data_IF_109709381267
#
_entry.id   IF_109709381267
#
_cell.length_a   1.000
_cell.length_b   1.000
_cell.length_c   1.000
_cell.angle_alpha   90.00
_cell.angle_beta   90.00
_cell.angle_gamma   90.00
#
_symmetry.space_group_name_H-M   'P 1'
#
loop_
_entity.id
_entity.type
_entity.pdbx_description
1 polymer ?
#
# COMPACT_ATOMS: atom_id res chain seq x y z
N UNK A 1 27.67 -3.32 3.58
CA UNK A 1 27.38 -4.62 3.28
C UNK A 1 27.21 -5.82 4.61
N UNK A 2 26.28 -6.57 4.62
CA UNK A 2 26.24 -7.03 5.83
C UNK A 2 24.93 -7.26 6.92
N UNK A 3 23.31 -7.64 6.28
CA UNK A 3 22.49 -8.01 6.28
C UNK A 3 21.24 -8.28 5.18
N UNK A 4 21.69 -9.42 4.07
CA UNK A 4 21.04 -9.52 2.79
C UNK A 4 19.81 -10.28 3.18
N UNK A 5 19.44 -10.42 4.53
CA UNK A 5 18.13 -11.25 4.49
C UNK A 5 16.96 -10.32 4.07
N UNK A 6 16.41 -11.17 2.93
CA UNK A 6 15.00 -10.71 2.53
C UNK A 6 14.52 -10.52 3.72
N UNK A 7 14.06 -9.72 4.40
CA UNK A 7 12.95 -9.51 5.37
C UNK A 7 11.23 -8.99 4.36
N UNK A 8 10.93 -9.13 4.56
CA UNK A 8 9.21 -9.32 4.18
C UNK A 8 8.48 -9.39 5.32
N UNK A 9 7.44 -8.07 5.25
CA UNK A 9 6.50 -7.84 6.29
C UNK A 9 5.21 -8.79 6.10
N UNK A 10 4.76 -9.71 6.19
CA UNK A 10 3.07 -9.62 5.99
C UNK A 10 2.30 -8.70 7.35
N UNK A 11 2.09 -7.74 6.43
CA UNK A 11 0.86 -6.77 7.04
C UNK A 11 -0.04 -6.42 6.13
N UNK A 12 -1.27 -6.31 6.94
CA UNK A 12 -2.73 -5.88 6.42
C UNK A 12 -3.09 -4.71 6.70
N UNK A 13 -2.45 -3.63 5.52
CA UNK A 13 -2.97 -2.21 6.14
C UNK A 13 -4.05 -1.90 5.42
N UNK A 14 -5.41 -3.07 4.50
CA UNK A 14 -6.58 -3.03 4.71
C UNK A 14 -7.28 -4.35 4.55
N UNK A 15 -8.70 -4.23 4.25
CA UNK A 15 -9.19 -5.41 4.65
C UNK A 15 -8.68 -6.93 5.61
N UNK A 16 -9.54 -7.24 6.43
CA UNK A 16 -9.35 -8.12 7.09
C UNK A 16 -9.08 -9.65 5.90
N UNK A 17 -8.94 -9.63 5.25
CA UNK A 17 -9.34 -10.56 3.72
C UNK A 17 -8.09 -10.52 3.14
N UNK A 18 -7.45 -9.44 2.63
CA UNK A 18 -6.49 -9.32 2.38
C UNK A 18 -4.88 -9.27 3.15
N UNK A 19 -3.52 -10.49 2.48
CA UNK A 19 -2.05 -10.28 3.24
C UNK A 19 -1.37 -9.77 2.31
N UNK A 20 -0.91 -8.64 2.17
CA UNK A 20 0.30 -8.03 1.64
C UNK A 20 1.45 -8.37 2.15
N UNK A 21 2.66 -8.10 0.88
CA UNK A 21 3.97 -8.41 1.35
C UNK A 21 4.78 -7.17 0.84
N UNK A 22 5.05 -6.55 2.29
CA UNK A 22 5.68 -5.13 1.97
C UNK A 22 7.62 -5.06 1.67
N UNK A 23 8.10 -5.31 1.46
CA UNK A 23 9.29 -5.21 0.78
C UNK A 23 10.14 -3.93 2.18
N UNK A 24 11.19 -4.76 3.71
CA UNK A 24 11.74 -3.68 4.39
C UNK A 24 12.80 -3.26 4.04
N UNK A 25 13.60 -3.03 2.81
CA UNK A 25 14.41 -3.40 2.36
C UNK A 25 14.29 -2.75 0.63
N UNK A 26 15.28 -1.62 0.67
CA UNK A 26 15.70 -1.34 -0.69
C UNK A 26 16.44 -2.23 -1.44
N UNK A 27 16.49 -2.11 -2.91
CA UNK A 27 17.38 -2.60 -3.61
C UNK A 27 16.95 -4.22 -4.36
N UNK A 28 17.80 -4.46 -5.77
CA UNK A 28 17.38 -5.57 -6.18
C UNK A 28 15.88 -6.10 -5.82
N UNK A 29 14.92 -5.42 -6.18
CA UNK A 29 13.26 -5.47 -6.27
C UNK A 29 12.90 -5.97 -7.42
N UNK A 30 13.39 -6.12 -8.55
CA UNK A 30 13.11 -7.13 -9.70
C UNK A 30 13.64 -8.69 -9.47
N UNK A 31 14.86 -8.73 -8.88
CA UNK A 31 15.51 -10.02 -8.96
C UNK A 31 14.47 -10.95 -7.50
N UNK A 32 14.19 -9.95 -6.24
CA UNK A 32 13.48 -10.19 -4.94
C UNK A 32 11.82 -10.37 -5.53
N UNK A 33 11.11 -10.08 -6.20
CA UNK A 33 10.23 -10.17 -6.80
C UNK A 33 9.42 -11.44 -7.42
N UNK A 34 10.89 -11.10 -8.47
CA UNK A 34 10.80 -12.74 -9.38
C UNK A 34 11.12 -13.86 -8.57
N UNK A 35 12.17 -13.75 -7.69
CA UNK A 35 12.31 -14.92 -6.74
C UNK A 35 11.06 -15.37 -5.08
N UNK A 36 10.31 -13.80 -4.85
CA UNK A 36 9.20 -14.53 -4.12
C UNK A 36 7.89 -14.95 -4.89
N UNK A 37 7.49 -14.19 -6.29
CA UNK A 37 6.74 -15.00 -7.09
C UNK A 37 7.00 -16.63 -7.47
N UNK A 38 8.44 -16.90 -7.78
CA UNK A 38 8.46 -18.15 -8.52
C UNK A 38 8.42 -18.89 -7.02
N UNK A 39 9.13 -18.57 -5.56
CA UNK A 39 9.01 -19.31 -4.50
C UNK A 39 7.57 -19.47 -3.89
N UNK A 40 6.43 -18.83 -4.37
CA UNK A 40 5.12 -19.23 -4.16
C UNK A 40 4.80 -20.47 -5.25
N UNK A 41 5.24 -20.65 -6.61
CA UNK A 41 5.05 -21.83 -7.25
C UNK A 41 5.56 -22.88 -6.64
N UNK A 42 6.65 -22.89 -6.46
CA UNK A 42 7.92 -23.72 -5.96
C UNK A 42 7.52 -24.33 -4.51
N UNK A 43 7.15 -23.35 -4.04
CA UNK A 43 6.68 -24.04 -2.71
C UNK A 43 5.45 -24.70 -2.28
N UNK A 44 4.37 -24.13 -3.33
CA UNK A 44 2.83 -24.72 -3.53
C UNK A 44 3.08 -26.12 -3.62
N UNK A 45 4.04 -26.38 -5.26
CA UNK A 45 4.24 -27.60 -5.55
C UNK A 45 4.50 -28.57 -5.05
N UNK A 46 6.04 -27.97 -3.81
CA UNK A 46 6.44 -29.12 -2.97
C UNK A 46 5.14 -29.48 -1.76
N UNK A 47 4.62 -28.64 -1.09
CA UNK A 47 3.05 -28.82 -0.68
C UNK A 47 2.39 -29.73 -0.53
N UNK A 48 1.99 -29.64 -1.94
CA UNK A 48 1.13 -30.50 -2.55
C UNK A 48 1.94 -32.28 -3.39
N UNK A 49 3.07 -32.20 -3.31
CA UNK A 49 4.19 -33.29 -3.36
C UNK A 49 3.81 -34.18 -2.10
N UNK A 50 4.25 -33.24 -1.26
CA UNK A 50 4.52 -33.87 0.64
C UNK A 50 2.88 -33.93 1.29
N UNK A 51 1.84 -34.03 0.75
CA UNK A 51 0.36 -34.27 1.18
C UNK A 51 0.16 -35.11 0.50
N UNK A 52 0.13 -35.49 -1.12
CA UNK A 52 0.20 -36.27 -2.38
C UNK A 52 0.98 -37.72 -1.52
N UNK A 53 2.20 -37.54 -1.27
CA UNK A 53 3.44 -38.50 -0.48
C UNK A 53 2.36 -39.43 0.98
N UNK A 54 2.02 -37.99 1.63
CA UNK A 54 1.35 -38.63 2.96
C UNK A 54 -0.05 -39.49 3.13
N UNK A 55 -1.15 -39.06 1.96
CA UNK A 55 -1.96 -39.64 1.24
C UNK A 55 -1.56 -41.13 0.95
N UNK A 56 -0.67 -41.21 0.09
CA UNK A 56 -0.30 -42.53 -0.60
C UNK A 56 -0.11 -43.14 0.64
N UNK A 57 0.75 -43.00 1.63
CA UNK A 57 1.45 -43.49 2.88
C UNK A 57 0.52 -43.66 3.51
N UNK A 58 -0.85 -43.29 4.21
CA UNK A 58 -1.89 -43.59 5.44
C UNK A 58 -2.45 -44.17 3.95
N UNK A 59 -2.71 -44.50 3.05
CA UNK A 59 -3.56 -45.47 2.01
C UNK A 59 -2.91 -47.13 2.05
N UNK A 60 -1.37 -47.24 2.53
CA UNK A 60 -0.83 -48.46 1.82
C UNK A 60 -1.24 -48.85 3.60
N UNK A 61 -1.05 -48.46 4.44
CA UNK A 61 -1.38 -48.83 5.77
C UNK A 61 -2.68 -49.54 5.90
N UNK A 62 -3.22 -49.10 5.39
CA UNK A 62 -5.03 -49.34 5.72
C UNK A 62 -5.78 -48.08 6.47
N UNK A 63 -4.71 -47.05 6.48
CA UNK A 63 -5.85 -45.94 6.76
C UNK A 63 -6.46 -44.83 6.22
N UNK A 64 -7.77 -44.52 5.39
CA UNK A 64 -8.07 -43.78 4.56
C UNK A 64 -7.82 -42.61 5.32
N UNK A 65 -7.54 -41.18 4.74
CA UNK A 65 -7.42 -39.99 6.14
C UNK A 65 -8.33 -39.13 4.58
N UNK A 66 -9.61 -38.62 5.53
CA UNK A 66 -10.44 -37.90 4.44
C UNK A 66 -9.90 -36.67 4.36
N UNK A 67 -9.18 -36.04 5.36
CA UNK A 67 -8.77 -35.10 5.39
C UNK A 67 -7.76 -34.68 4.46
N UNK A 68 -6.63 -35.56 4.18
CA UNK A 68 -5.96 -35.30 3.26
C UNK A 68 -6.28 -35.38 1.55
N UNK A 69 -7.29 -36.47 1.48
CA UNK A 69 -7.79 -36.79 -0.05
C UNK A 69 -8.22 -35.53 -0.33
N UNK A 70 -9.11 -34.94 1.02
CA UNK A 70 -9.87 -33.66 0.65
C UNK A 70 -9.56 -32.36 0.14
N UNK A 71 -7.98 -32.55 0.71
CA UNK A 71 -7.08 -31.01 0.55
C UNK A 71 -6.24 -31.56 -0.73
N UNK A 72 -6.27 -32.51 -1.07
CA UNK A 72 -5.35 -32.66 -2.84
C UNK A 72 -6.00 -31.69 -3.50
N UNK A 73 -7.19 -32.41 -4.27
CA UNK A 73 -7.75 -31.49 -5.16
C UNK A 73 -7.89 -29.91 -4.84
N UNK A 74 -8.30 -29.21 -3.89
CA UNK A 74 -7.97 -28.07 -3.20
C UNK A 74 -6.67 -27.41 -4.03
N UNK A 75 -5.72 -28.02 -3.21
CA UNK A 75 -3.96 -27.64 -3.93
C UNK A 75 -3.62 -27.91 -4.88
N UNK A 76 -4.22 -28.61 -5.47
CA UNK A 76 -4.03 -29.02 -7.16
C UNK A 76 -4.45 -27.72 -7.99
N UNK A 77 -5.33 -27.62 -7.54
CA UNK A 77 -6.65 -26.57 -8.34
C UNK A 77 -5.92 -24.84 -8.13
N UNK A 78 -5.27 -24.92 -6.89
CA UNK A 78 -4.56 -23.38 -6.53
C UNK A 78 -3.10 -23.41 -6.90
N UNK A 79 -2.25 -24.17 -7.21
CA UNK A 79 -1.09 -24.93 -8.01
C UNK A 79 -1.41 -24.22 -9.24
N UNK A 80 -2.47 -25.13 -9.80
CA UNK A 80 -2.34 -24.96 -11.28
C UNK A 80 -2.94 -23.83 -11.68
N UNK A 81 -3.97 -23.14 -11.08
CA UNK A 81 -4.08 -21.69 -11.45
C UNK A 81 -3.22 -20.75 -11.36
N UNK A 82 -2.29 -20.88 -10.20
CA UNK A 82 -0.88 -20.05 -10.15
C UNK A 82 -0.13 -20.30 -11.54
N UNK A 83 0.09 -21.29 -11.94
CA UNK A 83 0.82 -22.16 -13.07
C UNK A 83 0.18 -21.40 -14.31
N UNK A 84 -0.76 -21.19 -14.48
CA UNK A 84 -1.71 -20.81 -15.88
C UNK A 84 -1.07 -19.24 -15.81
N UNK A 85 -0.48 -18.89 -16.79
CA UNK A 85 0.02 -17.10 -17.10
C UNK A 85 -1.28 -16.35 -17.80
N UNK A 86 -2.67 -15.87 -16.54
CA UNK A 86 -3.84 -15.43 -16.96
C UNK A 86 -3.76 -14.42 -15.75
N UNK A 87 -4.80 -13.30 -16.27
CA UNK A 87 -5.41 -12.46 -15.43
C UNK A 87 -6.94 -12.44 -15.57
N UNK A 88 -7.33 -12.53 -14.37
CA UNK A 88 -8.51 -12.21 -12.83
C UNK A 88 -9.07 -11.12 -12.80
N UNK A 89 -10.27 -10.58 -12.80
CA UNK A 89 -11.04 -9.45 -11.38
C UNK A 89 -10.05 -9.52 -10.79
N UNK A 90 -9.72 -10.61 -10.16
CA UNK A 90 -8.42 -10.25 -8.74
C UNK A 90 -7.12 -10.23 -8.79
N UNK A 91 -6.73 -9.73 -9.77
CA UNK A 91 -5.61 -9.50 -10.16
C UNK A 91 -4.70 -10.79 -11.01
N UNK A 92 -3.68 -10.90 -10.99
CA UNK A 92 -2.23 -11.42 -11.84
C UNK A 92 -2.20 -12.92 -11.37
N UNK A 93 -2.04 -13.92 -11.78
CA UNK A 93 -1.49 -15.12 -11.27
C UNK A 93 0.22 -14.72 -11.44
N UNK A 94 0.90 -15.70 -9.97
CA UNK A 94 2.06 -15.56 -10.09
C UNK A 94 2.70 -15.84 -11.18
N UNK A 95 2.66 -16.92 -11.95
CA UNK A 95 3.34 -17.09 -13.70
C UNK A 95 3.00 -16.19 -14.77
N UNK A 96 1.73 -15.18 -14.69
CA UNK A 96 1.76 -13.93 -15.26
C UNK A 96 2.79 -12.97 -14.89
N UNK A 97 2.72 -12.46 -13.63
CA UNK A 97 4.04 -11.40 -12.64
C UNK A 97 5.23 -11.79 -12.77
N UNK A 98 5.63 -13.23 -12.81
CA UNK A 98 7.04 -13.46 -13.17
C UNK A 98 7.37 -13.75 -14.54
N UNK A 99 6.68 -13.35 -15.44
CA UNK A 99 6.48 -13.45 -16.91
C UNK A 99 6.67 -11.95 -17.37
N UNK A 100 5.85 -11.44 -16.86
CA UNK A 100 5.86 -9.95 -16.72
C UNK A 100 7.51 -9.09 -16.06
N UNK A 101 7.47 -9.48 -15.17
CA UNK A 101 9.19 -8.78 -14.38
C UNK A 101 10.17 -9.33 -15.14
N UNK A 102 9.95 -10.66 -15.65
CA UNK A 102 10.99 -10.98 -16.91
C UNK A 102 11.36 -9.98 -17.89
N UNK A 103 10.25 -10.18 -18.90
CA UNK A 103 9.93 -9.22 -19.95
C UNK A 103 9.94 -8.01 -19.76
N UNK A 104 10.00 -6.81 -18.84
CA UNK A 104 9.84 -5.79 -18.36
C UNK A 104 8.81 -5.26 -18.91
N UNK A 105 7.76 -5.86 -18.47
CA UNK A 105 6.24 -5.64 -18.81
C UNK A 105 5.95 -4.19 -18.04
N UNK A 106 5.40 -2.96 -18.48
CA UNK A 106 4.71 -1.61 -17.62
C UNK A 106 4.63 -1.68 -16.50
N UNK A 107 3.03 -2.45 -16.34
CA UNK A 107 2.69 -2.88 -14.98
C UNK A 107 3.85 -3.41 -13.90
N UNK A 108 4.69 -4.21 -14.32
CA UNK A 108 5.60 -4.85 -13.51
C UNK A 108 6.77 -3.66 -13.09
N UNK A 109 7.21 -2.98 -13.95
CA UNK A 109 8.23 -1.81 -14.08
C UNK A 109 7.85 -0.96 -13.17
N UNK A 110 6.34 -0.88 -13.10
CA UNK A 110 5.51 0.29 -11.96
C UNK A 110 5.86 -0.49 -10.68
N UNK A 111 5.26 -1.69 -10.65
CA UNK A 111 5.29 -2.47 -9.28
C UNK A 111 6.69 -2.45 -8.58
N UNK A 112 7.50 -2.35 -9.28
CA UNK A 112 9.34 -2.46 -8.71
C UNK A 112 9.44 -1.36 -8.40
N UNK A 113 9.09 -0.12 -8.98
CA UNK A 113 8.97 1.33 -8.59
C UNK A 113 8.44 1.70 -7.14
N UNK A 114 7.25 0.86 -7.37
CA UNK A 114 6.93 1.13 -5.92
C UNK A 114 7.55 0.23 -5.07
N UNK A 115 7.44 -1.23 -5.05
CA UNK A 115 8.41 -1.41 -4.32
C UNK A 115 9.86 -0.91 -4.02
N UNK A 116 10.23 -0.10 -4.07
CA UNK A 116 11.83 0.58 -4.28
C UNK A 116 11.22 1.45 -3.45
N UNK A 117 10.52 2.03 -3.78
CA UNK A 117 9.64 3.63 -2.98
C UNK A 117 9.38 2.73 -1.52
N UNK A 118 8.97 2.03 -1.09
CA UNK A 118 8.50 1.22 -0.17
C UNK A 118 9.57 0.84 0.49
N UNK A 119 10.30 0.06 0.03
CA UNK A 119 11.78 -0.22 0.81
C UNK A 119 12.57 0.78 1.18
N UNK A 120 12.91 1.97 0.69
CA UNK A 120 13.86 3.28 0.71
C UNK A 120 12.66 3.91 2.08
N UNK A 121 11.00 3.67 2.21
CA UNK A 121 10.32 4.21 3.22
C UNK A 121 11.12 3.53 4.59
N UNK A 122 11.20 2.27 4.24
CA UNK A 122 11.32 1.57 5.44
C UNK A 122 12.43 1.44 6.28
N UNK A 123 13.26 2.13 5.23
CA UNK A 123 14.78 2.43 5.58
C UNK A 123 15.21 3.89 6.22
N UNK A 124 13.93 4.63 6.14
CA UNK A 124 13.49 5.72 6.79
C UNK A 124 14.00 7.15 6.12
N UNK A 125 14.23 6.96 4.66
CA UNK A 125 14.09 8.47 3.67
C UNK A 125 12.65 8.67 3.39
N UNK A 126 12.35 10.16 3.52
CA UNK A 126 11.04 10.24 3.31
C UNK A 126 10.45 10.53 1.66
N UNK A 127 9.44 10.65 1.33
CA UNK A 127 8.89 11.12 0.04
C UNK A 127 9.84 11.64 -0.64
N UNK A 128 10.44 12.95 -0.39
CA UNK A 128 11.02 13.90 -0.79
C UNK A 128 12.69 13.42 -1.03
N UNK A 129 12.75 12.39 -0.34
CA UNK A 129 14.56 12.03 -0.74
C UNK A 129 14.96 10.93 -0.90
N UNK A 130 13.82 10.36 -1.82
CA UNK A 130 13.80 9.06 -2.64
C UNK A 130 14.00 10.02 -4.05
N UNK A 131 14.40 9.09 -4.77
CA UNK A 131 15.14 9.70 -6.11
C UNK A 131 13.76 9.76 -7.27
N UNK A 132 13.70 11.00 -7.66
CA UNK A 132 12.54 11.48 -8.59
C UNK A 132 12.52 10.54 -9.68
N UNK A 133 13.31 10.03 -10.37
CA UNK A 133 13.20 9.12 -11.00
C UNK A 133 12.25 7.40 -10.85
N UNK A 134 12.32 7.22 -10.00
CA UNK A 134 11.10 6.02 -9.56
C UNK A 134 9.84 6.20 -9.28
N UNK A 135 9.37 8.07 -9.08
CA UNK A 135 7.89 8.44 -9.63
C UNK A 135 7.55 8.71 -10.32
N UNK A 136 8.53 9.17 -11.44
CA UNK A 136 8.22 9.96 -12.62
C UNK A 136 8.32 9.23 -14.09
N UNK A 137 9.71 8.99 -14.19
CA UNK A 137 10.35 7.88 -15.33
C UNK A 137 9.83 6.37 -15.24
N UNK A 138 8.16 6.63 -15.23
CA UNK A 138 7.48 5.42 -15.66
C UNK A 138 6.55 5.18 -16.93
N UNK A 139 5.78 4.38 -17.06
CA UNK A 139 5.23 3.87 -18.16
C UNK A 139 3.59 4.43 -17.43
N UNK A 140 2.47 5.27 -18.17
CA UNK A 140 1.98 5.36 -18.14
C UNK A 140 0.40 4.13 -18.26
N UNK A 141 0.51 4.18 -16.82
CA UNK A 141 -0.86 2.63 -16.62
C UNK A 141 -1.95 3.37 -16.82
N UNK A 142 -3.33 2.63 -17.15
CA UNK A 142 -4.83 2.90 -17.41
C UNK A 142 -5.05 3.16 -16.17
N UNK A 143 -6.04 3.89 -15.51
CA UNK A 143 -6.80 3.93 -14.61
C UNK A 143 -7.95 2.62 -13.74
N UNK A 144 -7.53 1.70 -14.26
CA UNK A 144 -8.86 0.79 -13.32
C UNK A 144 -7.35 -0.62 -13.59
N UNK A 145 -6.26 -0.15 -13.38
CA UNK A 145 -5.11 -0.96 -13.12
C UNK A 145 -4.72 -0.63 -11.49
N UNK A 146 -4.56 -1.45 -10.83
CA UNK A 146 -4.18 -1.11 -9.06
C UNK A 146 -3.18 -0.59 -9.22
N UNK A 147 -1.70 -0.78 -9.66
CA UNK A 147 -0.70 0.48 -9.45
C UNK A 147 -1.10 1.82 -9.96
N UNK A 148 -2.36 2.24 -10.78
CA UNK A 148 -2.17 3.30 -11.33
C UNK A 148 -2.51 4.48 -9.53
N UNK A 149 -2.92 3.87 -9.00
CA UNK A 149 -3.98 4.49 -7.24
C UNK A 149 -2.90 4.17 -6.63
N UNK A 150 -1.68 2.94 -6.37
CA UNK A 150 -0.51 3.46 -5.52
C UNK A 150 0.23 4.13 -5.97
N UNK A 151 0.88 4.33 -7.27
CA UNK A 151 1.51 5.47 -7.83
C UNK A 151 1.41 6.29 -7.51
N UNK A 152 -0.13 6.90 -8.03
CA UNK A 152 -0.63 8.29 -7.59
C UNK A 152 -0.44 8.90 -6.39
N UNK A 153 -1.18 7.78 -5.43
CA UNK A 153 -0.69 8.00 -4.19
C UNK A 153 0.49 8.32 -3.85
N UNK A 154 1.91 8.06 -4.36
CA UNK A 154 3.06 7.99 -3.94
C UNK A 154 3.99 9.50 -4.53
N UNK A 155 2.81 9.74 -5.82
CA UNK A 155 3.10 11.34 -6.40
C UNK A 155 2.52 12.20 -5.40
N UNK A 156 1.48 12.04 -4.98
CA UNK A 156 0.97 12.89 -3.68
C UNK A 156 1.31 12.92 -3.21
N UNK A 157 2.14 12.09 -1.97
CA UNK A 157 2.56 12.19 -0.98
C UNK A 157 4.53 13.37 -1.16
N UNK A 158 4.86 12.55 -2.32
CA UNK A 158 6.18 13.27 -2.77
C UNK A 158 5.98 14.42 -3.01
N UNK A 159 4.52 15.27 -3.60
CA UNK A 159 4.59 16.57 -4.36
C UNK A 159 4.16 16.97 -2.55
N UNK A 160 3.24 16.91 -2.07
CA UNK A 160 2.90 17.08 -0.75
C UNK A 160 4.17 17.58 0.34
N UNK A 161 5.11 16.62 0.57
CA UNK A 161 5.92 16.82 1.23
C UNK A 161 7.00 18.09 0.66
N UNK A 162 7.57 18.42 -1.18
CA UNK A 162 7.80 18.74 -1.53
C UNK A 162 6.91 20.80 -1.50
N UNK A 163 5.83 21.09 -0.58
CA UNK A 163 4.91 21.87 -0.78
C UNK A 163 4.44 22.11 -2.20
N UNK A 164 3.91 21.49 -2.54
CA UNK A 164 4.12 21.46 -4.10
C UNK A 164 2.31 21.06 -4.15
N UNK A 165 1.58 22.54 -3.98
CA UNK A 165 0.09 21.74 -3.28
C UNK A 165 -0.56 21.52 -4.56
N UNK A 166 -0.07 22.63 -6.15
CA UNK A 166 -1.32 22.60 -7.29
C UNK A 166 -1.35 20.88 -7.60
N UNK A 167 0.61 20.39 -7.71
CA UNK A 167 0.53 19.11 -8.09
C UNK A 167 0.02 17.90 -7.01
N UNK A 168 0.06 18.30 -6.07
CA UNK A 168 -0.61 17.29 -4.94
C UNK A 168 -2.42 17.04 -5.29
N UNK A 169 -2.75 18.55 -5.75
CA UNK A 169 -3.90 18.61 -5.50
C UNK A 169 -4.64 17.80 -6.95
N UNK A 170 -3.47 18.01 -7.95
CA UNK A 170 -4.03 17.16 -9.11
C UNK A 170 -4.02 15.87 -9.15
N UNK A 171 -3.16 15.42 -7.93
CA UNK A 171 -3.05 13.67 -7.91
C UNK A 171 -4.21 13.09 -7.31
N UNK A 172 -4.62 13.59 -6.60
CA UNK A 172 -6.05 13.21 -5.48
C UNK A 172 -7.36 13.81 -6.36
N UNK A 173 -7.48 14.74 -7.26
CA UNK A 173 -8.20 14.99 -8.39
C UNK A 173 -8.40 13.93 -9.13
N UNK A 174 -7.24 13.44 -9.99
CA UNK A 174 -7.63 12.06 -10.41
C UNK A 174 -7.20 10.67 -10.21
N UNK A 175 -7.22 10.39 -8.93
CA UNK A 175 -7.70 9.23 -7.88
C UNK A 175 -8.90 9.69 -7.76
N UNK A 176 -9.40 10.59 -7.12
CA UNK A 176 -11.15 10.80 -7.53
C UNK A 176 -11.55 10.69 -8.74
N UNK A 177 -11.29 11.16 -9.58
CA UNK A 177 -12.14 10.77 -11.16
C UNK A 177 -12.01 8.47 -10.91
N UNK A 178 -10.89 8.41 -10.38
CA UNK A 178 -11.04 6.54 -11.26
C UNK A 178 -11.66 5.99 -10.02
N UNK A 179 -12.65 6.53 -8.76
CA UNK A 179 -13.48 5.76 -8.05
C UNK A 179 -14.02 4.63 -8.23
N UNK A 180 -14.34 4.65 -9.93
CA UNK A 180 -15.26 3.50 -10.24
C UNK A 180 -14.22 2.34 -10.11
N UNK A 181 -12.78 2.69 -10.05
CA UNK A 181 -12.18 1.21 -9.57
C UNK A 181 -11.17 1.07 -8.66
N UNK A 182 -11.51 2.06 -7.46
CA UNK A 182 -11.56 2.05 -5.78
C UNK A 182 -12.07 1.40 -5.12
N UNK A 183 -11.66 0.58 -3.88
CA UNK A 183 -12.69 0.16 -2.90
C UNK A 183 -12.93 1.18 -2.04
N UNK A 184 -13.82 0.85 -1.25
CA UNK A 184 -14.51 2.08 -0.78
C UNK A 184 -13.95 2.59 0.72
N UNK A 185 -13.16 0.91 0.89
CA UNK A 185 -11.96 2.08 2.15
C UNK A 185 -10.84 2.79 1.66
N UNK A 186 -10.35 2.62 0.33
CA UNK A 186 -9.75 3.51 -0.45
C UNK A 186 -10.36 5.02 -0.54
N UNK A 187 -11.47 4.94 -0.92
CA UNK A 187 -11.85 6.49 -1.46
C UNK A 187 -12.34 7.27 -0.19
N UNK A 188 -12.43 6.45 1.04
CA UNK A 188 -12.41 6.95 2.41
C UNK A 188 -11.14 7.90 2.82
N UNK A 189 -10.10 6.76 2.45
CA UNK A 189 -8.85 8.11 3.00
C UNK A 189 -8.61 8.69 2.01
N UNK A 190 -8.76 8.76 0.88
CA UNK A 190 -8.57 9.86 -0.10
C UNK A 190 -9.65 11.06 -0.07
N UNK A 191 -10.25 10.94 0.57
CA UNK A 191 -11.56 12.11 1.00
C UNK A 191 -10.64 12.63 2.53
N UNK A 192 -10.38 11.68 3.29
CA UNK A 192 -9.20 12.38 4.51
C UNK A 192 -8.19 13.19 3.91
N UNK A 193 -7.65 12.96 2.93
CA UNK A 193 -6.79 13.86 2.56
C UNK A 193 -7.01 14.82 1.70
N UNK A 194 -8.35 14.56 0.85
CA UNK A 194 -8.46 16.07 0.41
C UNK A 194 -9.32 17.09 1.94
N UNK A 195 -9.93 16.60 3.05
CA UNK A 195 -9.58 17.14 4.17
C UNK A 195 -8.64 18.03 4.61
N UNK A 196 -7.74 17.15 4.77
CA UNK A 196 -6.46 18.21 4.66
C UNK A 196 -5.86 18.91 3.50
N UNK A 197 -5.95 19.00 2.62
CA UNK A 197 -5.94 19.59 1.15
C UNK A 197 -6.56 20.81 1.36
N UNK A 198 -8.26 20.81 0.96
CA UNK A 198 -8.92 22.08 1.46
C UNK A 198 -8.59 22.68 2.34
N UNK A 199 -8.25 22.26 3.81
CA UNK A 199 -8.09 22.78 5.18
C UNK A 199 -6.35 24.13 4.89
N UNK A 200 -5.47 23.30 4.58
CA UNK A 200 -4.46 24.08 4.00
C UNK A 200 -4.41 25.03 3.03
N UNK A 201 -5.68 24.77 1.78
CA UNK A 201 -5.66 25.59 0.85
C UNK A 201 -6.50 26.82 1.64
N UNK A 202 -7.28 26.85 2.40
CA UNK A 202 -8.34 27.61 2.75
C UNK A 202 -10.01 27.51 2.63
N UNK A 203 -10.28 26.22 1.97
CA UNK A 203 -11.01 26.17 1.23
C UNK A 203 -12.35 25.33 2.14
N UNK A 204 -13.32 26.46 3.16
CA UNK A 204 -13.90 25.66 4.34
C UNK A 204 -15.11 24.88 4.13
N UNK A 205 -15.56 25.28 2.74
CA UNK A 205 -16.38 24.71 2.03
C UNK A 205 -16.36 22.94 1.56
N UNK A 206 -15.55 22.99 1.04
CA UNK A 206 -14.93 21.59 0.43
C UNK A 206 -14.47 21.20 1.17
N UNK A 207 -13.75 21.42 2.61
CA UNK A 207 -12.78 20.59 3.64
C UNK A 207 -14.54 20.46 4.58
N UNK A 208 -15.20 20.81 4.72
CA UNK A 208 -16.59 20.67 5.27
C UNK A 208 -17.17 19.49 4.31
N UNK A 209 -17.60 19.17 3.40
CA UNK A 209 -18.28 18.55 2.22
C UNK A 209 -17.47 17.00 2.48
N UNK A 210 -15.78 17.24 2.24
CA UNK A 210 -15.38 16.12 2.53
C UNK A 210 -15.08 15.36 3.82
N UNK A 211 -14.91 16.15 4.76
CA UNK A 211 -15.02 15.57 6.17
C UNK A 211 -16.51 14.58 6.49
N UNK A 212 -17.29 15.31 5.88
CA UNK A 212 -18.83 14.68 6.15
C UNK A 212 -18.75 13.04 5.54
N UNK A 213 -18.37 12.95 4.37
CA UNK A 213 -18.09 11.64 3.63
C UNK A 213 -17.26 10.99 3.90
N UNK A 214 -15.95 11.17 4.78
CA UNK A 214 -15.32 10.65 5.35
C UNK A 214 -15.28 10.70 7.33
N UNK A 215 -16.32 11.02 7.52
CA UNK A 215 -16.77 10.75 9.26
C UNK A 215 -16.39 10.28 9.86
N UNK A 216 -16.53 8.76 9.37
CA UNK A 216 -16.55 7.61 10.54
C UNK A 216 -15.28 7.56 10.25
N UNK A 217 -14.42 7.39 9.52
CA UNK A 217 -12.98 7.48 9.15
C UNK A 217 -12.15 8.01 10.25
N UNK A 218 -12.59 9.64 10.10
CA UNK A 218 -11.76 10.68 10.38
C UNK A 218 -11.76 10.34 12.67
N UNK A 219 -13.04 9.23 12.90
CA UNK A 219 -13.22 9.10 14.45
C UNK A 219 -12.01 8.09 14.66
N UNK A 220 -11.45 7.69 13.15
CA UNK A 220 -9.80 6.58 13.88
C UNK A 220 -9.15 7.20 14.61
N UNK A 221 -8.25 6.22 15.10
CA UNK A 221 -7.02 6.54 15.84
C UNK A 221 -5.70 6.52 14.53
N UNK A 222 -5.73 6.81 13.45
CA UNK A 222 -4.97 7.10 12.41
C UNK A 222 -4.27 8.28 12.39
N UNK A 223 -3.08 8.46 11.97
CA UNK A 223 -2.17 9.76 11.73
C UNK A 223 -2.62 10.59 10.80
N UNK A 224 -3.12 10.02 9.65
CA UNK A 224 -3.66 10.91 8.66
C UNK A 224 -4.91 11.86 9.02
N UNK A 225 -5.86 10.77 9.35
CA UNK A 225 -7.32 11.07 10.36
C UNK A 225 -7.01 12.58 11.59
N UNK A 226 -5.83 11.87 12.15
CA UNK A 226 -5.46 13.25 12.89
C UNK A 226 -4.94 14.29 12.54
N UNK A 227 -4.07 14.28 11.44
CA UNK A 227 -3.51 15.38 10.40
C UNK A 227 -4.75 16.28 10.17
N UNK A 228 -5.14 15.44 9.60
CA UNK A 228 -6.59 15.91 8.55
C UNK A 228 -7.46 16.85 9.60
N UNK A 229 -7.95 16.54 10.65
CA UNK A 229 -8.52 16.86 11.57
C UNK A 229 -7.98 18.14 12.60
N UNK A 230 -6.54 18.22 12.32
CA UNK A 230 -5.75 19.43 13.05
C UNK A 230 -5.83 20.20 12.04
N UNK A 231 -5.62 19.88 10.91
CA UNK A 231 -5.07 20.93 10.25
C UNK A 231 -7.34 21.58 9.66
N UNK A 232 -7.90 21.03 9.15
CA UNK A 232 -9.76 21.20 9.42
C UNK A 232 -9.97 22.58 10.68
N UNK A 233 -9.07 22.03 12.33
CA UNK A 233 -9.57 22.98 13.33
C UNK A 233 -8.50 24.27 13.23
N UNK A 234 -7.17 23.82 12.94
CA UNK A 234 -6.53 25.39 12.35
C UNK A 234 -7.71 26.11 11.31
N UNK A 235 -8.06 25.53 10.22
CA UNK A 235 -8.59 26.50 9.44
C UNK A 235 -10.19 27.45 10.16
N UNK A 236 -10.43 26.28 10.86
CA UNK A 236 -11.59 27.09 11.64
C UNK A 236 -11.38 28.39 12.91
N UNK A 237 -9.73 28.16 13.66
CA UNK A 237 -9.41 28.90 13.76
C UNK A 237 -9.20 28.55 15.70
N UNK A 238 -9.83 27.11 15.89
CA UNK A 238 -9.39 26.46 17.25
C UNK A 238 -8.21 25.91 17.42
N UNK A 239 -7.67 26.59 17.68
CA UNK A 239 -6.24 26.35 18.72
C UNK A 239 -6.21 25.77 19.24
N UNK A 240 -7.43 25.29 20.47
CA UNK A 240 -6.93 24.35 21.22
C UNK A 240 -7.13 22.59 20.68
N UNK A 241 -8.24 22.61 19.81
CA UNK A 241 -8.44 21.61 19.23
C UNK A 241 -6.87 21.04 18.20
N UNK A 242 -6.51 22.23 17.85
CA UNK A 242 -5.30 21.90 16.77
C UNK A 242 -4.37 20.92 17.76
N UNK A 243 -3.91 21.68 19.36
CA UNK A 243 -2.82 21.31 19.77
C UNK A 243 -3.25 19.73 20.66
N UNK A 244 -4.62 19.53 20.83
CA UNK A 244 -4.88 17.93 21.35
C UNK A 244 -4.88 16.98 20.11
N UNK A 245 -5.12 17.42 18.57
CA UNK A 245 -4.94 16.53 17.43
C UNK A 245 -3.80 16.51 17.01
N UNK A 246 -2.60 17.11 17.39
CA UNK A 246 -1.55 17.17 17.17
C UNK A 246 -0.60 16.29 18.00
N UNK A 247 -1.40 16.12 19.31
CA UNK A 247 -0.59 15.35 20.18
C UNK A 247 -1.16 13.88 20.20
N UNK A 248 -2.32 14.02 19.74
CA UNK A 248 -2.90 12.79 19.16
C UNK A 248 -2.00 12.25 17.98
N UNK A 249 -2.03 12.51 17.12
CA UNK A 249 -1.18 12.40 15.70
C UNK A 249 0.03 12.05 16.03
N UNK A 250 0.66 12.78 16.87
CA UNK A 250 2.58 12.03 17.46
C UNK A 250 2.13 11.04 18.11
N UNK A 251 1.41 10.71 18.72
CA UNK A 251 1.48 9.40 19.80
C UNK A 251 0.90 8.12 18.92
N UNK A 252 -0.11 8.06 17.73
CA UNK A 252 0.01 7.61 16.72
C UNK A 252 1.13 7.14 16.06
N UNK A 253 1.48 8.20 15.43
CA UNK A 253 3.10 8.11 14.48
C UNK A 253 4.11 7.20 15.27
N UNK A 254 4.13 7.11 16.46
CA UNK A 254 5.03 6.65 17.48
C UNK A 254 4.98 5.10 16.96
N UNK A 255 4.17 4.21 16.55
CA UNK A 255 3.59 2.88 15.63
C UNK A 255 4.01 3.00 14.48
N UNK A 256 4.26 4.07 13.77
CA UNK A 256 4.75 3.90 12.79
C UNK A 256 5.69 2.81 12.19
N UNK A 257 5.59 2.12 11.47
CA UNK A 257 6.58 1.20 11.10
C UNK A 257 8.01 1.47 10.19
N UNK A 258 7.07 2.23 9.03
CA UNK A 258 7.95 2.78 8.18
C UNK A 258 8.53 4.30 8.33
N UNK A 259 10.09 3.86 8.60
CA UNK A 259 10.53 5.15 9.17
C UNK A 259 10.66 6.67 8.19
N UNK A 260 10.16 6.36 7.23
CA UNK A 260 10.43 7.32 5.97
C UNK A 260 9.25 8.05 5.96
N UNK A 261 8.28 7.35 6.57
CA UNK A 261 6.38 8.18 6.12
C UNK A 261 6.37 9.06 7.85
N UNK A 262 7.33 8.29 9.04
CA UNK A 262 7.17 8.72 9.90
C UNK A 262 7.71 10.09 9.99
N UNK A 263 8.94 10.52 9.21
CA UNK A 263 9.42 11.24 9.00
C UNK A 263 8.74 12.58 7.97
N UNK A 264 7.96 11.76 7.12
CA UNK A 264 7.33 13.31 6.33
C UNK A 264 6.42 13.34 7.29
N UNK A 265 5.34 12.59 7.80
CA UNK A 265 4.12 12.68 8.85
C UNK A 265 4.48 13.83 9.72
N UNK A 266 6.09 13.76 10.23
CA UNK A 266 6.34 14.96 11.16
C UNK A 266 6.51 16.47 10.56
N UNK A 267 7.29 16.68 9.27
CA UNK A 267 7.14 17.60 8.57
C UNK A 267 5.56 17.95 8.25
N UNK A 268 4.90 17.04 8.10
CA UNK A 268 3.17 18.04 7.96
C UNK A 268 2.68 18.20 9.05
N UNK A 269 2.98 17.69 10.12
CA UNK A 269 2.57 17.99 11.69
C UNK A 269 2.63 19.61 12.23
N UNK A 270 4.68 19.78 11.49
CA UNK A 270 4.95 21.05 12.04
C UNK A 270 4.33 22.32 11.31
N UNK A 271 3.73 21.84 9.79
CA UNK A 271 3.32 22.56 9.08
C UNK A 271 1.83 23.00 9.86
N UNK A 272 1.06 22.53 10.24
CA UNK A 272 -0.28 22.53 10.88
C UNK A 272 0.52 23.47 12.17
N UNK A 273 1.67 23.12 13.09
CA UNK A 273 1.28 23.87 14.10
C UNK A 273 2.23 25.40 14.07
N UNK A 274 3.34 25.23 12.99
CA UNK A 274 3.66 27.04 12.36
C UNK A 274 2.28 27.68 11.86
N UNK A 275 0.81 27.08 11.72
CA UNK A 275 -0.16 28.14 11.11
C UNK A 275 -0.94 28.48 12.18
N UNK A 276 -0.76 28.20 13.40
CA UNK A 276 -1.88 28.81 14.36
C UNK A 276 -1.13 29.74 15.31
N UNK A 277 0.66 29.46 15.22
CA UNK A 277 1.54 30.63 15.55
C UNK A 277 1.13 31.94 15.47
#
# INVERSE_FOLDING_TARGET
MKDGKKRFSLASPFDDDETQVLPKSSGNMQQRAMQYTLGGLVAGGLCLVVVLLAAIFCMLFGQVNYFLLGMLPYMAYLEVLNMLPVEYGSGKTDLLIYSGLKNGADTERVMISAMEIQGQLYEGKSFLEIDEALYFNLPQLCEDEPLFAIMLDLRYRYYLEKNDVEKAADCLNRLVNAQAYLPKLEMTKIATELVYMHSITGNAELAQESSEFCKEYLRGETVDAKRALAAFSALNGDKEAVSILLGQARRVLQNEPMKGVQKSEEILLLRIERSIE
#
